data_IF_547949402244
#
_entry.id   IF_547949402244
#
_cell.length_a   1.000
_cell.length_b   1.000
_cell.length_c   1.000
_cell.angle_alpha   90.00
_cell.angle_beta   90.00
_cell.angle_gamma   90.00
#
_symmetry.space_group_name_H-M   'P 1'
#
loop_
_entity.id
_entity.type
_entity.pdbx_description
1 polymer ?
#
# COMPACT_ATOMS: atom_id res chain seq x y z
N UNK A 1 37.55 -28.27 -10.54
CA UNK A 1 37.63 -26.74 -10.70
C UNK A 1 36.60 -26.18 -10.75
N UNK A 2 35.84 -26.08 -9.09
CA UNK A 2 34.25 -25.58 -8.83
C UNK A 2 34.05 -23.83 -9.54
N UNK A 3 33.41 -23.48 -10.72
CA UNK A 3 32.79 -22.44 -11.24
C UNK A 3 32.22 -22.11 -10.38
N UNK A 4 32.25 -20.97 -9.39
CA UNK A 4 31.79 -20.36 -8.66
C UNK A 4 31.11 -18.77 -9.99
N UNK A 5 29.47 -19.47 -10.44
CA UNK A 5 28.94 -18.84 -10.78
C UNK A 5 28.61 -17.32 -9.42
N UNK A 6 29.14 -16.16 -10.69
CA UNK A 6 29.15 -14.68 -9.96
C UNK A 6 27.32 -14.85 -9.68
N UNK A 7 26.94 -14.22 -8.64
CA UNK A 7 25.50 -13.61 -8.62
C UNK A 7 25.89 -12.56 -9.25
N UNK A 8 25.19 -12.17 -10.02
CA UNK A 8 25.28 -10.60 -10.50
C UNK A 8 24.40 -10.36 -9.31
N UNK A 9 24.45 -9.30 -8.53
CA UNK A 9 23.47 -8.41 -8.30
C UNK A 9 22.62 -7.92 -9.44
N UNK A 10 21.94 -8.20 -9.70
CA UNK A 10 20.82 -7.61 -10.63
C UNK A 10 20.33 -6.67 -9.94
N UNK A 11 20.41 -5.01 -10.71
CA UNK A 11 20.19 -3.97 -10.78
C UNK A 11 19.45 -3.60 -9.55
N UNK A 12 19.81 -2.65 -8.52
CA UNK A 12 19.21 -2.16 -7.91
C UNK A 12 17.86 -1.55 -7.98
N UNK A 13 17.06 -2.37 -7.55
CA UNK A 13 15.49 -2.22 -8.47
C UNK A 13 14.85 -0.61 -8.08
N UNK A 14 15.31 0.34 -8.92
CA UNK A 14 14.92 1.75 -9.17
C UNK A 14 13.30 1.80 -8.89
N UNK A 15 12.53 2.49 -8.68
CA UNK A 15 11.41 2.57 -8.31
C UNK A 15 10.80 3.08 -9.84
N UNK A 16 10.04 2.68 -10.95
CA UNK A 16 9.45 3.24 -11.86
C UNK A 16 8.76 5.16 -11.97
N UNK A 17 8.48 4.97 -10.27
CA UNK A 17 8.14 6.38 -9.88
C UNK A 17 8.61 7.17 -9.27
N UNK A 18 8.67 8.61 -9.30
CA UNK A 18 9.47 9.49 -8.92
C UNK A 18 9.90 9.20 -6.97
N UNK A 19 11.05 9.98 -6.56
CA UNK A 19 11.42 9.80 -5.36
C UNK A 19 10.04 10.90 -4.74
N UNK A 20 9.48 10.20 -3.44
CA UNK A 20 8.46 11.20 -2.39
C UNK A 20 6.62 10.91 -3.25
N UNK A 21 6.65 9.97 -4.33
CA UNK A 21 5.64 10.16 -5.41
C UNK A 21 4.74 8.82 -5.31
N UNK A 22 3.73 8.81 -5.19
CA UNK A 22 2.79 7.43 -5.44
C UNK A 22 2.18 7.26 -6.69
N UNK A 23 1.96 6.09 -7.46
CA UNK A 23 1.33 6.10 -8.90
C UNK A 23 0.35 6.95 -9.22
N UNK A 24 -0.27 7.06 -10.40
CA UNK A 24 -1.21 7.93 -10.56
C UNK A 24 -2.44 6.60 -10.23
N UNK A 25 -3.45 7.27 -10.26
CA UNK A 25 -5.25 7.37 -9.85
C UNK A 25 -5.21 5.82 -10.82
N UNK A 26 -5.01 6.26 -12.28
CA UNK A 26 -4.93 5.47 -13.56
C UNK A 26 -4.60 4.24 -13.38
N UNK A 27 -3.04 3.46 -12.93
CA UNK A 27 -2.38 2.99 -12.40
C UNK A 27 -2.96 1.72 -11.05
N UNK A 28 -3.30 3.00 -10.01
CA UNK A 28 -4.04 2.22 -8.57
C UNK A 28 -4.96 1.73 -9.25
N UNK A 29 -5.95 2.38 -10.14
CA UNK A 29 -7.02 1.69 -10.21
C UNK A 29 -7.00 0.06 -11.13
N UNK A 30 -6.05 0.24 -12.30
CA UNK A 30 -5.69 -0.18 -13.14
C UNK A 30 -5.55 -2.16 -11.73
N UNK A 31 -4.59 -1.84 -10.61
CA UNK A 31 -3.83 -2.70 -10.28
C UNK A 31 -5.40 -3.37 -8.78
N UNK A 32 -5.90 -2.04 -8.68
CA UNK A 32 -7.53 -2.59 -7.77
C UNK A 32 -8.51 -3.45 -9.47
N UNK A 33 -8.42 -3.23 -10.36
CA UNK A 33 -9.33 -3.86 -11.65
C UNK A 33 -9.04 -5.30 -11.62
N UNK A 34 -7.52 -5.38 -11.49
CA UNK A 34 -6.55 -6.79 -11.68
C UNK A 34 -7.05 -8.02 -10.10
N UNK A 35 -6.70 -7.30 -8.69
CA UNK A 35 -6.95 -7.62 -8.24
C UNK A 35 -8.62 -8.11 -8.37
N UNK A 36 -9.96 -7.62 -8.68
CA UNK A 36 -10.95 -7.66 -8.85
C UNK A 36 -11.27 -8.97 -9.65
N UNK A 37 -10.37 -8.93 -10.66
CA UNK A 37 -10.83 -10.10 -11.81
C UNK A 37 -10.20 -11.03 -11.04
N UNK A 38 -9.48 -10.97 -10.51
CA UNK A 38 -7.81 -12.17 -10.55
C UNK A 38 -8.92 -13.46 -9.30
N UNK A 39 -7.97 -14.47 -9.25
CA UNK A 39 -8.41 -15.56 -8.18
C UNK A 39 -8.86 -15.27 -6.76
N UNK A 40 -7.80 -14.25 -6.33
CA UNK A 40 -8.94 -13.47 -4.84
C UNK A 40 -10.42 -13.11 -5.21
N UNK A 41 -10.73 -12.77 -6.73
CA UNK A 41 -12.34 -11.82 -6.54
C UNK A 41 -12.33 -10.83 -5.30
N UNK A 42 -11.32 -9.72 -5.55
CA UNK A 42 -10.90 -8.80 -5.15
C UNK A 42 -12.66 -7.54 -5.17
N UNK A 43 -12.39 -7.01 -3.84
CA UNK A 43 -13.65 -5.83 -3.88
C UNK A 43 -15.03 -6.24 -3.83
N UNK A 44 -14.55 -7.60 -3.81
CA UNK A 44 -16.23 -8.92 -3.25
C UNK A 44 -17.50 -7.97 -2.76
N UNK A 45 -17.24 -7.24 -1.52
CA UNK A 45 -18.27 -6.89 -0.65
C UNK A 45 -18.54 -5.19 -1.33
N UNK A 46 -18.23 -4.61 -1.72
CA UNK A 46 -18.08 -2.72 -1.92
C UNK A 46 -17.17 -2.24 -2.67
N UNK A 47 -17.72 -1.45 -3.33
CA UNK A 47 -17.05 -0.28 -4.08
C UNK A 47 -17.41 0.73 -4.36
N UNK A 48 -17.02 2.15 -2.92
CA UNK A 48 -17.20 2.70 -2.74
C UNK A 48 -16.34 4.57 -3.92
N UNK A 49 -17.03 5.27 -4.18
CA UNK A 49 -15.96 6.58 -4.84
C UNK A 49 -16.81 7.59 -4.58
N UNK A 50 -15.98 8.72 -4.39
CA UNK A 50 -16.27 10.15 -4.21
C UNK A 50 -15.88 11.29 -3.53
N UNK A 51 -15.68 12.27 -3.83
CA UNK A 51 -15.23 13.16 -3.26
C UNK A 51 -15.29 13.44 -1.07
N UNK A 52 -13.98 13.74 -0.79
CA UNK A 52 -13.65 14.26 0.84
C UNK A 52 -13.45 15.35 0.61
N UNK A 53 -13.34 16.26 1.85
CA UNK A 53 -12.80 17.45 1.83
C UNK A 53 -11.45 17.36 2.67
N UNK A 54 -10.09 17.02 2.24
CA UNK A 54 -8.89 16.94 3.13
C UNK A 54 -8.39 18.20 3.52
N UNK A 55 -6.94 17.72 3.64
CA UNK A 55 -6.39 19.29 4.43
C UNK A 55 -6.02 20.11 3.08
N UNK A 56 -5.87 19.76 1.90
CA UNK A 56 -5.74 20.26 0.97
C UNK A 56 -6.68 20.88 -0.28
N UNK A 57 -8.22 20.77 0.28
CA UNK A 57 -9.30 20.68 -0.64
C UNK A 57 -9.80 19.44 -0.56
N UNK A 58 -10.75 19.80 -1.91
CA UNK A 58 -11.57 18.19 -2.33
C UNK A 58 -10.63 17.44 -3.10
N UNK A 59 -10.89 16.23 -2.23
CA UNK A 59 -9.92 15.08 -2.84
C UNK A 59 -11.19 14.16 -3.24
N UNK A 60 -10.16 13.35 -4.43
CA UNK A 60 -10.97 12.20 -4.83
C UNK A 60 -10.70 11.20 -4.15
N UNK A 61 -11.70 10.19 -3.38
CA UNK A 61 -11.48 8.70 -2.73
C UNK A 61 -12.41 7.77 -3.52
N UNK A 62 -11.47 6.28 -3.10
CA UNK A 62 -11.88 5.24 -3.63
C UNK A 62 -11.55 4.25 -2.47
N UNK A 63 -12.88 3.54 -2.41
CA UNK A 63 -12.81 2.54 -1.38
C UNK A 63 -13.10 1.06 -1.78
N UNK A 64 -12.08 -0.27 -1.74
CA UNK A 64 -12.72 -1.20 -2.13
C UNK A 64 -12.89 -2.02 -0.61
N UNK A 65 -14.04 -2.26 -0.40
CA UNK A 65 -14.40 -3.38 0.51
C UNK A 65 -14.34 -4.82 0.12
N UNK A 66 -13.52 -5.66 1.26
CA UNK A 66 -13.88 -7.32 0.72
C UNK A 66 -13.10 -8.32 1.63
N UNK A 67 -13.30 -9.61 1.16
CA UNK A 67 -12.84 -10.68 2.15
C UNK A 67 -12.16 -11.97 0.96
N UNK A 68 -10.55 -11.93 1.74
CA UNK A 68 -9.83 -12.68 0.77
C UNK A 68 -9.84 -14.01 1.45
N UNK A 69 -10.58 -14.37 2.45
CA UNK A 69 -11.30 -16.01 2.87
C UNK A 69 -12.37 -15.21 3.77
N UNK A 70 -12.53 -15.95 4.47
CA UNK A 70 -14.27 -16.05 4.75
C UNK A 70 -14.05 -15.18 6.12
N UNK A 71 -13.15 -15.52 6.97
CA UNK A 71 -12.78 -14.25 7.87
C UNK A 71 -12.27 -13.06 8.10
N UNK A 72 -11.50 -12.72 6.47
CA UNK A 72 -10.47 -11.43 6.47
C UNK A 72 -10.78 -10.56 5.90
N UNK A 73 -11.69 -9.82 6.33
CA UNK A 73 -11.94 -9.05 5.88
C UNK A 73 -10.83 -7.60 5.92
N UNK A 74 -11.12 -6.66 4.81
CA UNK A 74 -10.05 -5.56 4.33
C UNK A 74 -10.85 -4.49 3.56
N UNK A 75 -10.39 -3.56 3.60
CA UNK A 75 -10.92 -1.97 3.06
C UNK A 75 -9.30 -1.72 2.44
N UNK A 76 -9.48 -1.47 1.10
CA UNK A 76 -8.33 -0.73 0.78
C UNK A 76 -9.17 0.80 0.16
N UNK A 77 -8.16 1.92 0.89
CA UNK A 77 -8.49 3.49 0.74
C UNK A 77 -7.28 4.14 -0.43
N UNK A 78 -7.80 4.27 -1.36
CA UNK A 78 -6.98 5.60 -2.20
C UNK A 78 -7.47 6.94 -2.01
N UNK A 79 -6.24 8.15 -1.98
CA UNK A 79 -6.38 9.32 -2.48
C UNK A 79 -5.94 9.91 -3.36
N UNK A 80 -6.58 10.78 -3.93
CA UNK A 80 -6.06 11.36 -5.32
C UNK A 80 -5.55 13.11 -4.06
N UNK A 81 -4.63 13.26 -5.13
CA UNK A 81 -4.75 14.78 -4.65
C UNK A 81 -5.10 15.77 -5.43
N UNK A 82 -5.70 16.53 -5.10
CA UNK A 82 -6.37 17.52 -5.30
C UNK A 82 -5.80 18.41 -6.52
N UNK A 83 -6.70 18.35 -7.39
CA UNK A 83 -6.66 18.85 -8.42
C UNK A 83 -5.63 18.03 -9.63
N UNK A 84 -4.86 17.00 -9.31
CA UNK A 84 -4.19 16.06 -9.96
C UNK A 84 -5.06 14.65 -9.70
N UNK A 85 -4.45 13.78 -10.75
CA UNK A 85 -4.92 12.26 -10.97
C UNK A 85 -3.40 11.35 -10.49
N UNK A 86 -2.71 12.25 -9.97
CA UNK A 86 -1.63 11.30 -8.80
C UNK A 86 -2.74 10.43 -7.46
N UNK A 87 -1.86 9.97 -6.89
CA UNK A 87 -1.99 9.17 -5.34
C UNK A 87 -1.69 10.31 -4.94
N UNK A 88 -2.28 10.22 -3.65
CA UNK A 88 -1.59 10.92 -2.18
C UNK A 88 -1.77 10.21 -1.27
N UNK A 89 -2.30 9.13 -0.89
CA UNK A 89 -2.30 8.37 0.22
C UNK A 89 -2.95 6.61 -0.69
N UNK A 90 -2.40 5.66 -0.31
CA UNK A 90 -2.69 4.54 0.11
C UNK A 90 -3.29 3.34 1.25
N UNK A 91 -4.13 3.25 1.47
CA UNK A 91 -4.46 3.10 2.70
C UNK A 91 -5.42 1.75 2.53
N UNK A 92 -4.80 0.36 3.51
CA UNK A 92 -5.08 -0.79 3.56
C UNK A 92 -5.64 -1.24 4.80
N UNK A 93 -6.87 -1.42 5.26
CA UNK A 93 -7.08 -1.83 7.17
C UNK A 93 -7.60 -3.58 6.68
N UNK A 94 -6.81 -4.16 7.83
CA UNK A 94 -7.56 -5.56 7.29
C UNK A 94 -7.23 -6.14 8.90
N UNK A 95 -8.00 -8.01 8.99
CA UNK A 95 -8.30 -7.99 10.14
C UNK A 95 -7.16 -9.26 10.33
N UNK A 96 -6.05 -9.18 11.14
CA UNK A 96 -5.09 -9.68 11.36
C UNK A 96 -5.38 -11.62 10.74
N UNK A 97 -4.70 -11.86 10.65
CA UNK A 97 -4.10 -13.45 10.46
C UNK A 97 -2.92 -14.14 9.53
N UNK A 98 -2.81 -15.26 9.59
CA UNK A 98 -1.45 -16.19 8.64
C UNK A 98 -2.02 -16.91 7.47
N UNK A 99 -2.45 -16.28 6.73
CA UNK A 99 -3.58 -17.21 5.60
C UNK A 99 -2.85 -16.67 4.27
N UNK A 100 -2.78 -17.44 3.12
CA UNK A 100 -2.66 -16.85 1.80
C UNK A 100 -2.99 -15.63 1.38
N UNK A 101 -4.10 -15.28 1.57
CA UNK A 101 -5.10 -14.56 1.30
C UNK A 101 -4.44 -13.17 1.83
N UNK A 102 -3.76 -12.91 2.98
CA UNK A 102 -3.02 -11.92 3.67
C UNK A 102 -1.95 -11.52 2.75
N UNK A 103 -0.88 -12.77 2.29
CA UNK A 103 0.23 -12.10 1.51
C UNK A 103 -0.60 -11.96 -0.10
N UNK A 104 -1.56 -12.54 -0.57
CA UNK A 104 -2.19 -11.41 -1.89
C UNK A 104 -2.55 -10.35 -1.34
N UNK A 105 -3.09 -9.61 -0.37
CA UNK A 105 -3.73 -8.41 -0.34
C UNK A 105 -2.11 -7.33 0.04
N UNK A 106 -1.64 -7.64 0.46
CA UNK A 106 -0.43 -7.34 0.84
C UNK A 106 0.45 -7.10 -0.32
N UNK A 107 0.49 -8.23 -1.13
CA UNK A 107 0.93 -8.18 -2.88
C UNK A 107 0.64 -6.98 -3.41
N UNK A 108 -0.95 -6.80 -3.38
CA UNK A 108 -1.77 -5.63 -4.16
C UNK A 108 -1.70 -4.28 -3.41
N UNK A 109 -1.73 -4.64 -2.47
CA UNK A 109 -1.11 -3.16 -1.41
C UNK A 109 0.28 -2.56 -1.78
N UNK A 110 1.12 -2.88 -2.36
CA UNK A 110 2.41 -2.69 -2.63
C UNK A 110 2.27 -2.20 -3.67
N UNK A 111 1.76 -3.29 -4.81
CA UNK A 111 1.58 -2.52 -6.08
C UNK A 111 0.94 -1.27 -6.30
N UNK A 112 -0.19 -0.96 -5.60
CA UNK A 112 -1.33 -0.17 -5.71
C UNK A 112 0.41 1.10 -4.96
N UNK A 113 1.12 1.08 -4.39
CA UNK A 113 2.19 2.13 -4.03
C UNK A 113 3.28 1.89 -5.05
N UNK A 114 3.18 1.42 -6.17
CA UNK A 114 4.33 1.75 -7.17
C UNK A 114 5.59 0.24 -6.70
N UNK A 115 5.32 -0.68 -6.26
CA UNK A 115 6.54 -1.53 -6.15
C UNK A 115 6.01 -2.85 -7.05
N UNK A 116 6.53 -2.53 -8.12
CA UNK A 116 6.47 -3.47 -8.98
C UNK A 116 7.23 -4.91 -9.13
N UNK A 117 8.91 -4.64 -8.66
CA UNK A 117 9.79 -5.94 -8.34
C UNK A 117 9.63 -6.57 -7.07
N UNK A 118 9.43 -7.64 -7.64
CA UNK A 118 9.08 -9.24 -6.79
C UNK A 118 10.13 -9.09 -5.35
N UNK A 119 11.52 -8.57 -5.94
CA UNK A 119 12.26 -9.02 -4.30
C UNK A 119 11.80 -7.81 -3.50
N UNK A 120 11.94 -6.72 -4.10
CA UNK A 120 11.55 -5.19 -3.21
C UNK A 120 9.87 -5.86 -2.52
N UNK A 121 8.96 -6.30 -2.77
CA UNK A 121 7.77 -6.88 -2.12
C UNK A 121 7.83 -7.56 -1.12
N UNK A 122 8.65 -8.89 -1.86
CA UNK A 122 9.53 -9.83 -0.50
C UNK A 122 10.18 -9.32 0.71
N UNK A 123 10.98 -7.92 0.23
CA UNK A 123 11.17 -7.67 2.00
C UNK A 123 10.51 -7.20 2.63
N UNK A 124 9.66 -5.98 1.92
CA UNK A 124 8.54 -5.21 2.27
C UNK A 124 7.73 -5.80 2.84
N UNK A 125 7.35 -7.20 2.48
CA UNK A 125 6.10 -8.28 3.29
C UNK A 125 6.93 -8.53 4.34
N UNK A 126 8.65 -9.13 4.28
CA UNK A 126 9.14 -9.18 5.41
C UNK A 126 9.33 -8.61 6.88
N UNK A 127 9.14 -7.32 6.13
CA UNK A 127 9.72 -6.39 7.24
C UNK A 127 8.04 -6.15 8.15
N UNK A 128 7.04 -5.85 7.00
CA UNK A 128 5.36 -5.91 7.60
C UNK A 128 5.03 -6.98 8.71
N UNK A 129 5.36 -8.33 8.38
CA UNK A 129 5.11 -9.55 8.70
C UNK A 129 5.33 -9.93 10.21
N UNK A 130 6.90 -9.29 10.60
CA UNK A 130 7.47 -8.93 12.14
C UNK A 130 6.42 -8.37 12.80
N UNK A 131 5.72 -7.55 12.45
CA UNK A 131 4.78 -6.48 13.14
C UNK A 131 2.99 -7.74 13.63
N UNK A 132 3.29 -8.08 12.23
CA UNK A 132 2.16 -8.94 12.40
C UNK A 132 2.00 -10.29 14.01
N UNK A 133 3.13 -10.53 14.04
CA UNK A 133 3.53 -11.86 14.99
C UNK A 133 3.91 -10.91 16.26
N UNK A 134 4.29 -9.78 16.04
CA UNK A 134 4.53 -9.34 17.94
C UNK A 134 4.15 -8.09 17.24
N UNK A 135 2.85 -7.28 17.54
CA UNK A 135 2.55 -6.23 17.47
C UNK A 135 3.47 -5.80 19.07
N UNK A 136 4.24 -4.08 18.56
CA UNK A 136 4.30 -3.18 19.05
C UNK A 136 3.11 -2.26 20.16
N UNK A 137 3.48 -2.55 21.65
CA UNK A 137 2.92 -1.96 22.48
C UNK A 137 2.76 -0.49 22.98
N UNK A 138 2.10 -0.10 21.40
CA UNK A 138 1.89 1.40 20.99
C UNK A 138 1.00 1.92 20.71
N UNK A 139 0.12 3.02 20.88
CA UNK A 139 -0.48 3.47 20.23
C UNK A 139 -1.04 4.47 19.43
N UNK A 140 0.31 4.80 18.85
CA UNK A 140 0.54 5.31 17.39
C UNK A 140 0.85 4.68 16.34
N UNK A 141 0.92 4.85 14.71
CA UNK A 141 1.42 4.42 13.99
C UNK A 141 3.14 4.27 14.35
N UNK A 142 3.54 3.11 13.69
CA UNK A 142 5.16 2.76 13.57
C UNK A 142 5.50 2.93 11.96
N UNK A 143 6.82 2.97 12.03
CA UNK A 143 7.33 2.83 10.41
C UNK A 143 7.45 1.65 10.38
N UNK A 144 7.01 0.42 9.55
CA UNK A 144 7.28 -0.34 8.96
C UNK A 144 8.09 -1.25 7.97
N UNK A 145 8.37 -0.02 7.30
CA UNK A 145 9.05 -0.44 5.92
C UNK A 145 9.25 0.76 5.18
N UNK A 146 10.06 1.38 4.22
CA UNK A 146 10.36 2.02 3.23
C UNK A 146 10.14 1.25 1.68
N UNK A 147 9.28 2.14 0.77
CA UNK A 147 9.42 1.92 -0.72
C UNK A 147 10.51 2.26 -1.69
N UNK A 148 10.85 1.45 -2.45
CA UNK A 148 12.06 1.89 -3.07
C UNK A 148 11.93 3.74 -3.79
N UNK A 149 10.94 3.77 -3.97
CA UNK A 149 10.65 5.54 -4.08
C UNK A 149 10.86 6.08 -2.71
N UNK A 150 11.13 6.25 -1.98
CA UNK A 150 11.48 6.80 -0.62
C UNK A 150 10.29 7.16 -0.20
N UNK A 151 9.13 6.73 0.04
CA UNK A 151 7.77 6.82 0.99
C UNK A 151 7.76 5.85 1.96
N UNK A 152 7.50 6.33 2.91
CA UNK A 152 7.06 5.96 4.69
C UNK A 152 6.36 5.13 4.15
N UNK A 153 6.13 3.48 4.96
CA UNK A 153 4.69 3.20 4.94
C UNK A 153 4.77 2.61 6.64
N UNK A 154 3.51 3.50 6.86
CA UNK A 154 3.68 3.55 8.64
C UNK A 154 2.23 1.94 8.65
N UNK A 155 2.41 1.77 9.89
CA UNK A 155 1.42 0.50 10.73
C UNK A 155 0.44 0.52 11.91
N UNK A 156 -0.46 0.82 12.12
CA UNK A 156 -0.83 1.08 13.40
C UNK A 156 -2.01 -0.15 13.53
N UNK A 157 -1.96 0.34 15.28
CA UNK A 157 -3.22 -0.83 15.78
C UNK A 157 -4.86 -0.20 16.22
N UNK A 158 -5.88 -0.96 15.53
CA UNK A 158 -7.25 -0.20 15.96
C UNK A 158 -7.15 -0.43 17.53
N UNK A 159 -6.74 0.15 18.20
CA UNK A 159 -7.09 -0.29 20.24
C UNK A 159 -8.19 -0.04 20.09
N UNK A 160 -9.15 -0.72 21.30
CA UNK A 160 -8.84 -1.81 21.81
C UNK A 160 -9.47 -2.93 21.71
N UNK A 161 -10.21 -3.30 20.74
CA UNK A 161 -11.60 -3.60 20.36
C UNK A 161 -11.59 -4.65 18.87
N UNK A 162 -10.76 -3.89 17.70
CA UNK A 162 -10.91 -4.02 16.60
C UNK A 162 -10.39 -5.12 15.81
N UNK A 163 -9.49 -5.66 15.90
CA UNK A 163 -8.36 -7.03 15.70
C UNK A 163 -7.72 -6.31 14.18
N UNK A 164 -8.16 -5.26 13.79
CA UNK A 164 -7.59 -4.76 12.60
C UNK A 164 -6.33 -3.96 12.64
N UNK A 165 -5.57 -4.42 11.26
CA UNK A 165 -4.50 -3.16 11.42
C UNK A 165 -4.56 -2.61 9.95
N UNK A 166 -4.38 -1.17 10.36
CA UNK A 166 -3.71 -0.51 9.56
C UNK A 166 -2.53 -0.64 8.79
N UNK A 167 -2.54 -0.25 7.09
CA UNK A 167 -1.26 0.11 6.63
C UNK A 167 -1.60 1.29 6.13
N UNK A 168 -0.29 1.93 5.70
CA UNK A 168 -0.19 3.51 5.35
C UNK A 168 0.73 3.97 4.47
N UNK A 169 0.18 4.50 3.22
CA UNK A 169 1.34 4.93 2.47
C UNK A 169 1.02 6.67 2.26
N UNK A 170 1.84 7.44 2.67
CA UNK A 170 1.49 8.72 2.25
C UNK A 170 2.57 9.05 1.19
N UNK A 171 2.22 10.34 0.07
CA UNK A 171 2.96 10.74 -0.96
C UNK A 171 3.57 11.79 0.00
N UNK A 172 4.70 12.48 -0.01
CA UNK A 172 5.24 13.73 0.55
C UNK A 172 4.36 14.88 -0.49
N UNK A 173 3.69 15.37 0.34
CA UNK A 173 3.49 17.02 -0.03
C UNK A 173 3.77 17.51 -0.17
N UNK A 174 4.03 17.78 -1.92
CA UNK A 174 4.74 18.16 -3.14
C UNK A 174 4.36 19.73 -2.31
N UNK A 175 4.25 20.41 -1.69
CA UNK A 175 3.09 21.91 -1.21
C UNK A 175 4.43 22.68 -2.44
N UNK A 176 3.53 22.89 -3.23
CA UNK A 176 3.24 24.23 -4.06
C UNK A 176 4.83 24.85 -3.49
N UNK A 177 5.75 24.26 -4.35
CA UNK A 177 6.90 24.67 -4.11
C UNK A 177 7.13 25.57 -5.79
N UNK A 178 6.73 25.86 -6.72
CA UNK A 178 6.17 26.40 -8.21
C UNK A 178 5.69 27.41 -8.16
N UNK A 179 5.33 27.79 -6.88
CA UNK A 179 4.55 29.01 -6.69
C UNK A 179 5.52 30.47 -6.44
N UNK A 180 7.10 30.41 -5.88
CA UNK A 180 7.93 31.10 -5.31
C UNK A 180 9.04 31.38 -6.12
N UNK A 181 9.06 31.03 -7.39
CA UNK A 181 9.93 32.34 -8.06
C UNK A 181 9.53 32.85 -9.20
#
# INVERSE_FOLDING_TARGET
MILLVSCSRDDVARSAWPSGQLPTIEHQMQELNNFQLGPWRGCNVDFERGQIWGVAGYQNYWVCRGTVSGEHRYAITLLAAPGNETGQQVKLEFRRGHEQGMNALLGVFFRLAGVDNDQERLRMRSDVSRYLITPPDVRAMVQASVTPNNLIMEMGYNIPRSGYTTLEINAHITALADELE
#
